data_IF_961637801171
#
_entry.id   IF_961637801171
#
_cell.length_a   1.000
_cell.length_b   1.000
_cell.length_c   1.000
_cell.angle_alpha   90.00
_cell.angle_beta   90.00
_cell.angle_gamma   90.00
#
_symmetry.space_group_name_H-M   'P 1'
#
loop_
_entity.id
_entity.type
_entity.pdbx_description
1 polymer ?
#
# COMPACT_ATOMS: atom_id res chain seq x y z
N UNK A 1 -8.95 4.40 -37.45
CA UNK A 1 -8.09 3.98 -35.80
C UNK A 1 -9.04 3.97 -34.76
N UNK A 2 -10.15 5.01 -34.41
CA UNK A 2 -10.66 5.48 -33.22
C UNK A 2 -11.77 3.72 -33.04
N UNK A 3 -12.34 2.83 -34.25
CA UNK A 3 -12.52 1.40 -34.11
C UNK A 3 -11.77 0.69 -33.92
N UNK A 4 -10.19 0.64 -33.94
CA UNK A 4 -8.96 -0.35 -33.60
C UNK A 4 -9.09 -0.18 -32.17
N UNK A 5 -8.44 1.15 -32.06
CA UNK A 5 -9.10 1.53 -29.96
C UNK A 5 -9.57 0.85 -29.18
N UNK A 6 -11.12 1.32 -29.61
CA UNK A 6 -12.37 0.78 -28.79
C UNK A 6 -12.13 -0.67 -29.01
N UNK A 7 -11.59 -1.48 -30.14
CA UNK A 7 -11.77 -3.02 -30.06
C UNK A 7 -10.77 -3.35 -29.01
N UNK A 8 -9.45 -3.00 -29.16
CA UNK A 8 -8.24 -2.76 -28.08
C UNK A 8 -8.90 -2.64 -26.72
N UNK A 9 -9.06 -2.07 -26.45
CA UNK A 9 -10.08 -1.95 -24.69
C UNK A 9 -11.15 -2.63 -24.74
N UNK A 10 -11.85 -3.41 -25.58
CA UNK A 10 -12.53 -4.41 -25.27
C UNK A 10 -11.87 -5.87 -25.47
N UNK A 11 -10.98 -5.84 -26.02
CA UNK A 11 -9.98 -7.04 -25.81
C UNK A 11 -9.58 -7.22 -24.48
N UNK A 12 -9.07 -5.80 -24.45
CA UNK A 12 -8.21 -6.00 -23.14
C UNK A 12 -8.94 -6.29 -21.79
N UNK A 13 -10.10 -5.29 -21.78
CA UNK A 13 -11.42 -6.19 -20.44
C UNK A 13 -11.98 -7.37 -20.60
N UNK A 14 -11.59 -7.86 -21.46
CA UNK A 14 -11.78 -10.02 -21.88
C UNK A 14 -10.56 -10.44 -21.53
N UNK A 15 -9.22 -9.92 -21.61
CA UNK A 15 -8.26 -10.50 -21.13
C UNK A 15 -8.10 -10.62 -19.45
N UNK A 16 -8.19 -9.67 -19.31
CA UNK A 16 -8.84 -8.82 -17.56
C UNK A 16 -9.49 -9.59 -16.77
N UNK A 17 -10.69 -10.51 -17.61
CA UNK A 17 -11.63 -11.07 -16.94
C UNK A 17 -11.07 -12.62 -16.84
N UNK A 18 -10.26 -13.04 -17.59
CA UNK A 18 -9.69 -14.04 -17.21
C UNK A 18 -8.80 -14.39 -16.14
N UNK A 19 -8.23 -13.00 -15.38
CA UNK A 19 -7.37 -12.93 -14.78
C UNK A 19 -8.15 -13.47 -12.79
N UNK A 20 -7.64 -14.18 -12.61
CA UNK A 20 -8.24 -14.25 -11.11
C UNK A 20 -8.07 -13.18 -10.03
N UNK A 21 -8.54 -12.43 -10.03
CA UNK A 21 -8.38 -11.23 -8.73
C UNK A 21 -8.50 -11.63 -7.83
N UNK A 22 -8.13 -11.29 -6.56
CA UNK A 22 -8.15 -11.82 -5.35
C UNK A 22 -9.31 -11.62 -4.60
N UNK A 23 -10.47 -11.67 -4.57
CA UNK A 23 -11.32 -11.57 -3.23
C UNK A 23 -11.18 -10.44 -2.57
N UNK A 24 -11.98 -10.01 -2.23
CA UNK A 24 -12.49 -8.69 -1.62
C UNK A 24 -11.91 -8.51 0.09
N UNK A 25 -12.31 -9.76 0.46
CA UNK A 25 -11.86 -10.05 1.55
C UNK A 25 -10.39 -10.24 2.06
N UNK A 26 -9.86 -11.09 1.18
CA UNK A 26 -8.04 -11.36 1.05
C UNK A 26 -7.52 -9.50 1.15
N UNK A 27 -7.96 -8.94 -0.39
CA UNK A 27 -7.62 -7.92 -0.12
C UNK A 27 -7.56 -6.72 0.82
N UNK A 28 -8.47 -6.60 1.36
CA UNK A 28 -9.45 -6.13 3.05
C UNK A 28 -7.97 -6.78 3.65
N UNK A 29 -8.25 -7.93 4.31
CA UNK A 29 -6.97 -8.90 5.54
C UNK A 29 -5.56 -8.26 5.35
N UNK A 30 -4.78 -8.46 3.76
CA UNK A 30 -3.55 -7.71 3.44
C UNK A 30 -3.30 -6.25 4.07
N UNK A 31 -4.26 -5.34 3.68
CA UNK A 31 -4.48 -3.81 3.95
C UNK A 31 -4.34 -3.68 5.27
N UNK A 32 -5.20 -4.43 5.88
CA UNK A 32 -5.08 -4.22 7.44
C UNK A 32 -4.30 -4.73 8.00
N UNK A 33 -3.16 -6.00 7.54
CA UNK A 33 -1.89 -6.20 8.21
C UNK A 33 -0.95 -4.81 8.29
N UNK A 34 -0.79 -4.34 6.92
CA UNK A 34 0.20 -3.39 6.43
C UNK A 34 0.01 -2.09 7.48
N UNK A 35 -1.53 -1.66 7.71
CA UNK A 35 -2.16 -0.80 8.67
C UNK A 35 -1.12 -1.12 9.91
N UNK A 36 -1.60 -2.19 10.33
CA UNK A 36 -1.18 -2.18 11.82
C UNK A 36 0.37 -2.20 12.06
N UNK A 37 0.99 -2.62 11.06
CA UNK A 37 2.48 -2.77 11.07
C UNK A 37 3.09 -1.36 11.09
N UNK A 38 2.59 -0.62 10.09
CA UNK A 38 3.21 0.72 9.78
C UNK A 38 2.57 1.62 10.92
N UNK A 39 1.70 1.52 11.79
CA UNK A 39 1.27 1.92 12.74
C UNK A 39 2.30 2.08 13.95
N UNK A 40 2.68 0.74 14.19
CA UNK A 40 3.52 0.03 15.48
C UNK A 40 5.46 0.73 14.98
N UNK A 41 5.39 0.87 13.41
CA UNK A 41 6.93 1.47 12.69
C UNK A 41 6.89 2.64 13.01
N UNK A 42 5.75 3.53 13.04
CA UNK A 42 5.38 4.78 13.44
C UNK A 42 5.82 5.52 14.74
N UNK A 43 4.62 4.70 15.93
CA UNK A 43 5.04 4.61 17.23
C UNK A 43 6.76 4.82 17.35
N UNK A 44 7.07 3.42 16.98
CA UNK A 44 8.86 3.03 17.28
C UNK A 44 9.69 3.94 16.73
N UNK A 45 9.67 4.53 15.65
CA UNK A 45 10.72 5.55 15.67
C UNK A 45 10.27 6.93 16.18
N UNK A 46 9.01 7.11 16.12
CA UNK A 46 8.89 8.44 17.67
C UNK A 46 9.43 8.41 18.65
N UNK A 47 9.24 7.39 19.26
CA UNK A 47 9.72 7.02 20.24
C UNK A 47 11.63 7.46 20.28
N UNK A 48 12.10 6.50 19.33
CA UNK A 48 13.39 6.64 19.22
C UNK A 48 14.09 7.91 18.91
N UNK A 49 13.25 8.63 17.67
CA UNK A 49 13.43 10.20 17.66
C UNK A 49 13.65 11.15 18.60
N UNK A 50 12.47 10.92 19.38
CA UNK A 50 11.81 11.86 21.08
C UNK A 50 13.38 11.72 21.79
N UNK A 51 13.62 9.89 22.21
CA UNK A 51 14.52 9.58 23.10
C UNK A 51 16.08 10.60 22.26
N UNK A 52 16.32 10.11 20.94
CA UNK A 52 17.41 10.83 20.27
C UNK A 52 17.61 12.25 20.52
N UNK A 53 16.53 13.07 20.39
CA UNK A 53 16.16 14.29 20.03
C UNK A 53 16.69 15.02 21.95
N UNK A 54 16.34 13.75 23.37
CA UNK A 54 16.52 14.36 24.59
C UNK A 54 18.27 14.20 24.58
N UNK A 55 18.74 13.30 24.01
CA UNK A 55 20.24 12.88 24.45
C UNK A 55 20.94 14.41 23.57
N UNK A 56 20.97 14.23 22.46
CA UNK A 56 21.34 15.74 21.58
C UNK A 56 21.22 16.94 22.55
N UNK A 57 19.90 17.42 22.97
CA UNK A 57 19.42 18.22 23.84
C UNK A 57 20.23 18.57 25.63
N UNK A 58 20.78 17.48 25.46
CA UNK A 58 21.48 17.46 27.10
C UNK A 58 23.02 17.27 27.21
N UNK A 59 23.82 16.97 25.71
CA UNK A 59 24.72 17.00 25.31
C UNK A 59 25.55 18.59 24.36
N UNK A 60 24.32 19.06 24.06
CA UNK A 60 24.59 20.74 23.28
C UNK A 60 24.28 21.07 24.42
#
# INVERSE_FOLDING_TARGET
MIKKVQQFGSDVKFEMSKVSWPDWDSLKGSTYIVLILSVILTVFLFIVDFILSKIISIIM
#
